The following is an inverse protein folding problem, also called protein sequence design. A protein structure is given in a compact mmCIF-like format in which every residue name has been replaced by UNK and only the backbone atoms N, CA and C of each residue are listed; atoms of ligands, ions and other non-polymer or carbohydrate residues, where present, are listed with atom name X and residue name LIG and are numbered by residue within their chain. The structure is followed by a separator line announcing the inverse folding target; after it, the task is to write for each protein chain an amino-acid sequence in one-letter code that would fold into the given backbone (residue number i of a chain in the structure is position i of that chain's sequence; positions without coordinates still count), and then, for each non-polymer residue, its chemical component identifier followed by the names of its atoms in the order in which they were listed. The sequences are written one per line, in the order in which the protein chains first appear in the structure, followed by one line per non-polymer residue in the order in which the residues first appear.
data_IF_126814874716
#
_entry.id   IF_126814874716
#
_cell.length_a   1.000
_cell.length_b   1.000
_cell.length_c   1.000
_cell.angle_alpha   90.00
_cell.angle_beta   90.00
_cell.angle_gamma   90.00
#
_symmetry.space_group_name_H-M   'P 1'
#
loop_
_entity.id
_entity.type
_entity.pdbx_description
1 polymer ?
#
# COMPACT_ATOMS: atom_id res chain seq x y z
N UNK A 1 3.08 9.79 3.53
CA UNK A 1 2.83 10.25 2.36
C UNK A 1 1.61 9.66 1.44
N UNK A 2 0.65 9.27 1.35
CA UNK A 2 -0.45 8.51 0.92
C UNK A 2 0.09 7.70 -0.57
N UNK A 3 -0.26 6.78 -0.97
CA UNK A 3 0.43 6.74 -2.61
C UNK A 3 -1.26 6.14 -3.18
N UNK A 4 -2.48 5.98 -3.02
CA UNK A 4 -3.62 5.60 -3.52
C UNK A 4 -4.75 6.63 -2.68
N UNK A 5 -5.71 6.89 -4.03
CA UNK A 5 -6.61 7.67 -3.60
C UNK A 5 -8.08 7.03 -4.38
N UNK A 6 -9.32 7.54 -4.27
CA UNK A 6 -10.62 7.19 -5.31
C UNK A 6 -10.90 8.06 -5.92
N UNK A 7 -11.19 8.35 -7.19
CA UNK A 7 -12.01 9.58 -7.59
C UNK A 7 -13.70 8.62 -7.92
N UNK A 8 -14.61 9.44 -7.86
CA UNK A 8 -15.86 9.20 -8.13
C UNK A 8 -15.91 8.17 -9.73
N UNK A 9 -15.56 9.05 -10.35
CA UNK A 9 -15.63 8.66 -12.06
C UNK A 9 -14.72 7.64 -12.41
N UNK A 10 -13.18 7.80 -12.13
CA UNK A 10 -12.13 7.13 -12.56
C UNK A 10 -11.62 5.71 -11.80
N UNK A 11 -12.53 5.45 -10.91
CA UNK A 11 -12.09 4.48 -9.66
C UNK A 11 -10.81 5.17 -9.13
N UNK A 12 -10.21 3.73 -8.55
CA UNK A 12 -9.07 3.97 -7.66
C UNK A 12 -7.91 4.74 -8.41
N UNK A 13 -6.98 5.17 -8.64
CA UNK A 13 -5.96 6.35 -8.40
C UNK A 13 -4.68 5.30 -7.56
N UNK A 14 -3.85 5.17 -8.93
CA UNK A 14 -2.17 4.78 -7.99
C UNK A 14 -1.05 5.60 -8.53
N UNK A 15 -0.46 6.80 -7.30
CA UNK A 15 0.42 7.86 -8.13
C UNK A 15 1.84 7.33 -8.49
N UNK A 16 2.00 5.90 -8.26
CA UNK A 16 3.28 5.19 -8.30
C UNK A 16 3.54 4.84 -9.77
N UNK A 17 2.51 4.60 -10.40
CA UNK A 17 2.51 4.50 -11.87
C UNK A 17 2.15 5.53 -12.76
N UNK A 18 2.73 5.23 -14.13
CA UNK A 18 2.48 6.51 -15.22
C UNK A 18 1.27 7.17 -14.97
N UNK A 19 0.24 5.97 -15.35
CA UNK A 19 -1.35 6.47 -15.94
C UNK A 19 -1.70 6.29 -14.36
N UNK A 20 -1.83 6.25 -13.59
CA UNK A 20 -2.57 6.38 -12.35
C UNK A 20 -3.05 4.62 -11.84
N UNK A 21 -3.09 4.26 -12.63
CA UNK A 21 -3.43 3.11 -12.54
C UNK A 21 -5.00 2.94 -13.07
N UNK A 22 -5.62 4.21 -13.90
CA UNK A 22 -7.07 3.90 -14.45
C UNK A 22 -6.77 5.09 -16.02
N UNK A 23 -5.47 4.82 -16.71
CA UNK A 23 -5.19 5.57 -17.79
C UNK A 23 -5.13 7.14 -17.94
N UNK A 24 -4.99 7.51 -16.63
CA UNK A 24 -4.79 8.57 -16.37
C UNK A 24 -3.66 9.44 -15.98
N UNK A 25 -3.17 11.04 -16.32
CA UNK A 25 -2.39 11.30 -16.30
C UNK A 25 -2.01 12.03 -14.88
N UNK A 26 -0.62 12.36 -14.21
CA UNK A 26 -0.16 13.12 -13.25
C UNK A 26 -0.96 14.33 -13.38
N UNK A 27 -0.94 14.64 -14.20
CA UNK A 27 -1.08 16.34 -14.57
C UNK A 27 -2.60 16.82 -14.89
N UNK A 28 -3.01 15.87 -14.50
CA UNK A 28 -5.04 15.66 -14.62
C UNK A 28 -5.04 16.20 -13.36
N UNK A 29 -4.60 15.51 -12.24
CA UNK A 29 -4.79 15.90 -10.89
C UNK A 29 -4.01 16.81 -10.02
N UNK A 30 -2.75 17.18 -10.46
CA UNK A 30 -1.53 17.78 -9.42
C UNK A 30 -2.09 19.40 -10.08
N UNK A 31 -2.56 20.10 -9.10
CA UNK A 31 -2.49 21.68 -8.86
C UNK A 31 -3.81 21.56 -10.06
N UNK A 32 -4.51 21.10 -10.83
CA UNK A 32 -5.85 21.11 -11.15
C UNK A 32 -7.12 21.07 -9.80
N UNK A 33 -7.80 22.25 -10.26
CA UNK A 33 -9.09 22.81 -9.67
C UNK A 33 -10.09 21.68 -10.33
N UNK A 34 -11.27 21.29 -9.03
CA UNK A 34 -12.72 20.32 -9.64
C UNK A 34 -12.09 19.44 -9.47
N UNK A 35 -11.16 18.69 -9.78
CA UNK A 35 -10.70 17.11 -9.74
C UNK A 35 -11.02 16.66 -7.68
N UNK A 36 -12.14 15.79 -7.55
CA UNK A 36 -12.36 15.08 -5.99
C UNK A 36 -11.37 14.12 -6.08
N UNK A 37 -10.65 14.35 -4.82
CA UNK A 37 -9.99 12.90 -4.83
C UNK A 37 -9.98 12.48 -3.13
N UNK A 38 -10.48 11.20 -3.17
CA UNK A 38 -10.56 10.78 -1.54
C UNK A 38 -10.07 9.70 -1.14
N UNK A 39 -9.68 9.75 0.47
CA UNK A 39 -9.22 8.82 0.81
C UNK A 39 -9.41 7.14 0.68
N UNK A 40 -9.21 6.38 0.45
CA UNK A 40 -9.63 5.25 0.18
C UNK A 40 -10.34 4.15 1.77
N UNK A 41 -9.61 4.37 2.61
CA UNK A 41 -9.77 4.40 3.99
C UNK A 41 -10.94 5.09 4.84
N UNK A 42 -11.00 6.51 4.86
CA UNK A 42 -11.69 7.14 5.67
C UNK A 42 -12.79 7.76 4.67
N UNK A 43 -12.29 8.18 3.82
CA UNK A 43 -13.63 8.72 2.59
C UNK A 43 -13.03 10.46 2.48
N UNK A 44 -12.02 11.07 3.62
CA UNK A 44 -11.49 12.16 3.22
C UNK A 44 -10.74 12.53 2.46
N UNK A 45 -11.34 13.92 1.96
CA UNK A 45 -10.81 14.62 0.88
C UNK A 45 -9.29 14.95 0.67
N UNK A 46 -8.39 14.37 -0.27
CA UNK A 46 -6.94 14.63 -0.52
C UNK A 46 -6.79 14.87 -1.28
N UNK A 47 -5.18 15.40 -1.23
CA UNK A 47 -5.01 16.40 -2.91
C UNK A 47 -3.02 16.14 -3.35
N UNK A 48 -3.43 15.92 -4.82
CA UNK A 48 -1.62 15.21 -4.98
C UNK A 48 -0.94 17.08 -4.76
N UNK A 49 0.27 16.07 -4.50
CA UNK A 49 1.48 17.27 -4.50
C UNK A 49 2.49 16.02 -4.66
N UNK A 50 3.72 17.30 -4.91
CA UNK A 50 5.06 16.24 -4.74
C UNK A 50 5.62 17.16 -3.68
N UNK A 51 6.83 16.40 -3.22
CA UNK A 51 7.47 16.16 -2.62
C UNK A 51 8.99 17.26 -2.69
N UNK A 52 9.79 17.74 -2.35
CA UNK A 52 10.95 18.26 -2.19
C UNK A 52 11.92 17.88 -3.38
N UNK A 53 11.58 16.71 -3.55
CA UNK A 53 12.31 15.44 -4.56
C UNK A 53 11.64 15.23 -5.53
N UNK A 54 10.77 15.83 -5.98
CA UNK A 54 9.72 15.33 -7.07
C UNK A 54 9.08 14.24 -6.86
N UNK A 55 8.76 13.56 -6.05
CA UNK A 55 8.13 12.64 -5.68
C UNK A 55 6.32 12.67 -5.54
N UNK A 56 5.82 12.13 -6.29
CA UNK A 56 4.46 12.44 -6.28
C UNK A 56 3.88 11.70 -5.01
N UNK A 57 3.10 11.96 -4.08
CA UNK A 57 2.34 11.58 -3.34
C UNK A 57 0.71 12.30 -2.98
N UNK A 58 -0.04 11.79 -2.02
CA UNK A 58 -1.22 12.15 -1.69
C UNK A 58 -0.75 13.09 -0.17
N UNK A 59 -1.79 14.09 -0.05
CA UNK A 59 -1.76 14.23 1.37
C UNK A 59 -3.45 14.67 1.92
N UNK A 60 -3.88 13.85 3.09
CA UNK A 60 -5.03 14.67 3.67
C UNK A 60 -5.67 16.32 3.85
N UNK A 61 -6.50 17.10 3.38
CA UNK A 61 -6.48 18.16 3.51
C UNK A 61 -6.78 18.54 5.05
N UNK A 62 -7.93 17.29 5.69
CA UNK A 62 -7.60 17.65 7.31
C UNK A 62 -7.65 15.70 7.69
N UNK A 63 -6.74 15.91 8.35
CA UNK A 63 -6.23 14.86 8.67
C UNK A 63 -6.91 14.19 10.27
N UNK A 64 -7.62 12.78 10.13
CA UNK A 64 -8.69 12.29 11.08
C UNK A 64 -7.43 11.46 11.42
N UNK A 65 -7.76 11.58 12.90
CA UNK A 65 -6.87 10.56 13.50
C UNK A 65 -7.23 9.23 13.83
N UNK A 66 -7.70 9.16 13.03
CA UNK A 66 -8.25 7.13 12.93
C UNK A 66 -7.97 6.78 11.48
N UNK A 67 -7.92 8.11 10.75
CA UNK A 67 -7.24 7.06 9.59
C UNK A 67 -6.17 6.47 9.45
N UNK A 68 -5.52 5.15 9.00
CA UNK A 68 -4.14 4.88 9.36
C UNK A 68 -3.42 5.32 7.83
N UNK A 69 -4.01 5.19 6.66
CA UNK A 69 -3.82 5.82 5.51
C UNK A 69 -3.06 7.61 5.91
N UNK A 70 -4.06 8.36 6.90
CA UNK A 70 -2.96 9.24 6.80
C UNK A 70 -2.07 9.54 8.17
N UNK A 71 -2.01 8.66 8.49
CA UNK A 71 -0.94 8.56 10.02
C UNK A 71 0.07 7.48 10.10
N UNK A 72 0.36 7.03 8.92
CA UNK A 72 1.32 6.35 8.56
C UNK A 72 3.07 7.12 8.04
N UNK A 73 3.83 5.98 9.14
CA UNK A 73 5.31 6.52 8.55
C UNK A 73 5.64 6.44 7.46
N UNK A 74 7.13 6.85 6.93
CA UNK A 74 7.68 7.17 6.10
C UNK A 74 8.31 5.99 5.75
N UNK A 75 8.57 5.18 6.82
CA UNK A 75 9.13 4.23 6.47
C UNK A 75 7.88 2.50 6.14
N UNK A 76 6.95 2.81 6.23
CA UNK A 76 6.04 2.23 6.19
C UNK A 76 5.78 2.27 5.06
N UNK A 77 5.68 3.57 4.33
CA UNK A 77 5.32 3.85 2.90
C UNK A 77 6.16 3.50 2.20
N UNK A 78 7.40 3.71 2.74
CA UNK A 78 9.21 3.00 1.78
C UNK A 78 8.90 1.20 1.45
N UNK A 79 8.64 0.97 2.63
CA UNK A 79 8.53 -0.51 2.61
C UNK A 79 7.73 -0.92 1.32
N UNK A 80 6.45 -0.49 1.14
CA UNK A 80 5.24 -0.94 0.43
C UNK A 80 5.67 -0.36 -0.68
N UNK A 81 6.33 0.59 -1.23
CA UNK A 81 6.80 0.76 -2.60
C UNK A 81 8.30 -0.50 -2.95
N UNK A 82 8.80 -0.80 -2.02
CA UNK A 82 9.97 -1.49 -2.13
C UNK A 82 8.82 -2.94 -2.70
N UNK A 83 7.98 -3.59 -2.39
CA UNK A 83 7.03 -4.97 -2.23
C UNK A 83 6.72 -4.85 -3.42
N UNK A 84 5.64 -3.32 -3.56
CA UNK A 84 5.30 -3.45 -4.88
C UNK A 84 6.16 -2.86 -6.20
N UNK A 85 6.74 -2.31 -6.06
CA UNK A 85 8.32 -2.43 -6.81
C UNK A 85 8.38 -3.60 -7.20
N UNK A 86 9.05 -4.26 -6.54
CA UNK A 86 9.50 -5.74 -6.50
C UNK A 86 8.63 -6.95 -7.26
N UNK A 87 7.50 -6.71 -6.49
CA UNK A 87 6.53 -7.71 -7.46
C UNK A 87 6.38 -7.20 -8.82
N UNK A 88 6.16 -5.85 -9.30
CA UNK A 88 5.90 -5.65 -10.96
C UNK A 88 7.25 -6.05 -11.17
N UNK A 89 8.34 -5.52 -10.67
CA UNK A 89 10.07 -6.82 -11.61
C UNK A 89 10.06 -7.39 -11.81
N UNK A 90 9.40 -8.67 -10.64
CA UNK A 90 9.00 -10.13 -10.74
C UNK A 90 8.07 -10.47 -12.43
N UNK A 91 7.53 -9.43 -12.74
CA UNK A 91 6.44 -9.95 -13.61
C UNK A 91 5.13 -10.11 -13.42
N UNK A 92 4.77 -9.32 -12.07
CA UNK A 92 3.32 -10.05 -11.55
C UNK A 92 2.24 -8.33 -11.56
N UNK A 93 1.30 -8.72 -11.88
CA UNK A 93 0.65 -7.61 -11.66
C UNK A 93 0.18 -7.16 -9.97
N UNK A 94 0.71 -6.14 -9.37
CA UNK A 94 0.61 -5.50 -8.35
C UNK A 94 0.15 -4.20 -7.96
N UNK A 95 -1.11 -4.05 -6.58
CA UNK A 95 -1.31 -2.95 -6.61
C UNK A 95 -1.36 -2.77 -5.22
N UNK A 96 -1.22 -1.03 -4.95
CA UNK A 96 -1.34 -0.52 -3.52
C UNK A 96 -2.50 -0.71 -2.55
N UNK A 97 -2.65 -0.74 -1.47
CA UNK A 97 -3.71 -0.54 -0.36
C UNK A 97 -5.10 -1.23 -1.19
N UNK A 98 -5.27 -2.34 -1.63
CA UNK A 98 -6.32 -2.93 -1.75
C UNK A 98 -7.23 -3.97 -0.84
N UNK A 99 -8.67 -3.22 -0.78
CA UNK A 99 -9.31 -3.40 0.16
C UNK A 99 -10.32 -4.47 -0.26
N UNK A 100 -10.70 -5.88 0.67
CA UNK A 100 -12.26 -6.61 0.01
C UNK A 100 -13.26 -5.73 0.02
N UNK A 101 -13.86 -6.17 -1.09
CA UNK A 101 -15.45 -5.95 -0.96
C UNK A 101 -16.17 -5.82 0.65
N UNK A 102 -15.86 -6.23 1.69
CA UNK A 102 -16.48 -6.20 2.37
C UNK A 102 -16.06 -5.18 3.37
N UNK A 103 -14.54 -4.42 3.22
CA UNK A 103 -13.90 -3.86 4.33
C UNK A 103 -13.35 -4.04 5.11
N UNK A 104 -13.31 -5.45 5.94
CA UNK A 104 -12.53 -6.00 6.36
C UNK A 104 -11.21 -6.53 6.58
N UNK A 105 -10.56 -6.33 5.26
CA UNK A 105 -9.19 -6.13 5.34
C UNK A 105 -9.16 -4.80 4.12
N UNK A 106 -7.78 -4.60 4.36
CA UNK A 106 -6.91 -4.03 3.09
C UNK A 106 -5.21 -3.80 2.89
N UNK A 107 -4.52 -4.79 2.13
CA UNK A 107 -4.10 -5.08 1.86
C UNK A 107 -3.01 -4.19 1.38
N UNK A 108 -1.76 -3.94 2.54
CA UNK A 108 -0.72 -2.74 1.68
C UNK A 108 -0.19 -2.78 0.49
N UNK A 109 -0.02 -4.45 0.00
CA UNK A 109 0.26 -4.66 -1.32
C UNK A 109 -0.52 -5.82 -1.87
N UNK A 110 -1.50 -5.85 -3.28
CA UNK A 110 -1.94 -7.17 -3.02
C UNK A 110 -1.53 -7.60 -4.71
N UNK A 111 -0.93 -8.43 -4.79
CA UNK A 111 -0.45 -9.34 -6.21
C UNK A 111 -1.50 -10.26 -6.45
N UNK A 112 -1.67 -10.39 -8.21
CA UNK A 112 -2.40 -10.77 -8.76
C UNK A 112 -1.87 -12.29 -9.53
N UNK A 113 -2.72 -12.77 -9.62
CA UNK A 113 -2.53 -14.26 -10.64
C UNK A 113 -2.66 -13.32 -12.23
N UNK A 114 -2.29 -14.16 -13.07
CA UNK A 114 -2.45 -14.05 -14.64
C UNK A 114 -4.12 -13.87 -14.98
N UNK A 115 -4.68 -14.35 -14.13
CA UNK A 115 -6.55 -14.40 -14.77
C UNK A 115 -7.02 -13.18 -13.97
N UNK A 116 -6.29 -12.45 -12.97
CA UNK A 116 -6.87 -11.41 -12.50
C UNK A 116 -7.39 -11.25 -10.88
N UNK A 117 -7.30 -12.69 -10.60
CA UNK A 117 -7.63 -13.11 -9.01
C UNK A 117 -6.67 -12.50 -8.16
N UNK A 118 -6.89 -12.41 -6.92
CA UNK A 118 -6.28 -12.62 -5.94
C UNK A 118 -5.18 -13.77 -5.90
N UNK A 119 -3.79 -13.50 -5.50
CA UNK A 119 -2.70 -14.25 -5.45
C UNK A 119 -2.46 -14.08 -3.87
N UNK A 120 -2.17 -13.34 -3.78
CA UNK A 120 -1.26 -12.95 -2.57
C UNK A 120 -1.13 -11.47 -2.10
N UNK A 121 -1.68 -11.26 -0.25
CA UNK A 121 -1.89 -9.76 0.31
C UNK A 121 -0.28 -9.70 0.44
N UNK A 122 0.74 -8.95 0.31
CA UNK A 122 1.90 -8.49 0.73
C UNK A 122 1.97 -7.62 2.36
N UNK A 123 1.69 -7.90 3.44
CA UNK A 123 1.70 -6.92 4.84
C UNK A 123 3.05 -6.18 4.84
N UNK A 124 3.57 -4.95 5.47
CA UNK A 124 3.95 -3.99 5.75
C UNK A 124 3.72 -4.14 7.14
N UNK A 125 4.44 -4.72 8.16
CA UNK A 125 3.92 -4.61 9.66
C UNK A 125 5.33 -4.46 10.47
N UNK A 126 5.30 -2.78 10.63
CA UNK A 126 6.49 -1.91 11.52
C UNK A 126 6.26 -2.01 12.66
N UNK A 127 4.92 -1.45 13.16
CA UNK A 127 4.60 -1.18 14.62
C UNK A 127 4.15 -2.37 14.90
N UNK A 128 4.25 -2.51 16.65
CA UNK A 128 3.73 -3.68 17.08
C UNK A 128 2.55 -4.31 17.15
N UNK A 129 2.30 -5.48 17.10
CA UNK A 129 1.12 -5.61 17.31
C UNK A 129 1.02 -7.12 17.92
N UNK A 130 0.03 -7.53 18.74
CA UNK A 130 -0.21 -9.15 19.26
C UNK A 130 0.13 -10.36 17.76
N UNK A 131 0.47 -10.93 18.81
CA UNK A 131 0.05 -12.45 18.07
C UNK A 131 -0.88 -12.96 17.70
N UNK A 132 -1.56 -12.83 18.48
CA UNK A 132 -3.42 -13.14 17.76
C UNK A 132 -4.33 -12.52 17.21
N UNK A 133 -3.54 -10.82 17.78
CA UNK A 133 -4.20 -10.19 16.11
C UNK A 133 -3.94 -10.36 14.67
N UNK A 134 -2.53 -10.17 14.46
CA UNK A 134 -2.18 -10.65 13.45
C UNK A 134 -2.54 -11.86 12.51
N UNK A 135 -2.42 -12.81 13.40
CA UNK A 135 -2.89 -14.23 13.31
C UNK A 135 -4.65 -14.35 12.62
N UNK A 136 -5.30 -13.05 13.60
CA UNK A 136 -6.56 -12.78 13.10
C UNK A 136 -7.23 -12.41 12.11
N UNK A 137 -5.93 -11.12 11.18
CA UNK A 137 -5.81 -10.50 10.65
C UNK A 137 -5.15 -11.34 9.53
N UNK A 138 -4.78 -12.56 9.47
CA UNK A 138 -4.49 -13.70 8.98
C UNK A 138 -5.50 -14.29 8.14
N UNK A 139 -6.10 -15.05 9.24
CA UNK A 139 -7.28 -15.53 8.77
C UNK A 139 -8.40 -15.15 7.97
N UNK A 140 -8.44 -13.56 7.99
CA UNK A 140 -9.14 -12.95 7.24
C UNK A 140 -8.88 -12.89 5.63
N UNK A 141 -7.56 -12.78 5.38
CA UNK A 141 -6.91 -13.00 3.97
C UNK A 141 -7.18 -14.38 3.33
N UNK A 142 -6.85 -15.36 4.23
CA UNK A 142 -7.20 -16.68 4.24
C UNK A 142 -8.80 -17.63 3.79
N UNK A 143 -9.43 -16.59 4.69
CA UNK A 143 -10.98 -17.24 4.62
C UNK A 143 -11.26 -17.08 3.24
N UNK A 144 -11.10 -15.46 2.56
CA UNK A 144 -11.50 -15.07 0.93
C UNK A 144 -10.42 -15.69 0.25
N UNK A 145 -9.44 -16.66 0.35
CA UNK A 145 -8.70 -17.72 -0.97
C UNK A 145 -7.74 -16.76 -1.10
N UNK A 146 -7.37 -15.84 0.05
CA UNK A 146 -5.72 -14.67 -0.46
C UNK A 146 -4.78 -15.67 0.61
N UNK A 147 -3.32 -15.63 -0.71
CA UNK A 147 -2.58 -16.02 0.11
C UNK A 147 -1.67 -14.49 1.19
N UNK A 148 -1.11 -14.36 2.44
CA UNK A 148 -0.53 -13.16 2.92
C UNK A 148 0.72 -13.83 3.34
N UNK A 149 1.32 -12.67 3.19
CA UNK A 149 2.87 -12.97 3.52
C UNK A 149 3.42 -11.25 4.74
N UNK A 150 4.00 -11.24 5.53
CA UNK A 150 3.95 -10.17 6.42
C UNK A 150 5.56 -9.75 6.73
N UNK A 151 5.96 -8.55 5.74
CA UNK A 151 7.26 -8.33 6.21
C UNK A 151 7.45 -7.24 7.18
N UNK A 152 8.59 -7.74 7.67
CA UNK A 152 9.33 -6.70 9.11
C UNK A 152 10.43 -6.22 8.79
N UNK A 153 11.12 -5.30 9.18
CA UNK A 153 12.82 -4.86 9.29
C UNK A 153 13.21 -5.66 10.07
N UNK A 154 12.65 -5.97 10.85
CA UNK A 154 13.62 -7.03 11.93
C UNK A 154 12.42 -7.49 13.03
N UNK A 155 13.46 -8.50 13.81
CA UNK A 155 12.51 -9.94 14.23
C UNK A 155 11.25 -9.24 15.08
N UNK A 156 10.42 -9.56 15.18
CA UNK A 156 9.00 -9.48 16.37
C UNK A 156 8.22 -10.52 16.53
N UNK A 157 7.78 -10.73 17.83
CA UNK A 157 6.77 -11.73 18.23
C UNK A 157 6.15 -12.89 17.42
N UNK A 158 5.99 -11.71 16.27
CA UNK A 158 5.23 -12.85 15.40
C UNK A 158 5.88 -13.52 14.39
N UNK A 159 6.85 -13.45 13.98
CA UNK A 159 7.78 -14.13 13.40
C UNK A 159 7.86 -15.54 13.77
N UNK A 160 7.13 -16.37 12.08
CA UNK A 160 7.14 -17.90 12.79
C UNK A 160 5.20 -18.47 12.85
N UNK A 161 4.83 -17.26 13.73
CA UNK A 161 3.02 -17.67 13.91
C UNK A 161 2.52 -17.62 12.57
N UNK A 162 3.06 -16.83 11.42
CA UNK A 162 2.19 -16.38 10.39
C UNK A 162 3.51 -16.43 9.16
N UNK A 163 3.28 -16.26 7.60
CA UNK A 163 3.99 -16.58 6.74
C UNK A 163 4.62 -15.24 6.93
N UNK A 164 6.05 -15.12 6.87
CA UNK A 164 6.94 -13.83 7.53
C UNK A 164 8.08 -14.13 6.63
N UNK A 165 8.41 -12.72 6.40
CA UNK A 165 10.05 -12.41 5.47
C UNK A 165 10.38 -11.30 6.19
N UNK A 166 11.42 -11.15 6.49
CA UNK A 166 12.86 -10.24 6.96
C UNK A 166 13.20 -9.53 5.62
N UNK A 167 13.01 -8.43 5.35
CA UNK A 167 13.58 -7.45 4.89
C UNK A 167 15.03 -6.46 5.25
N UNK A 168 16.12 -6.94 4.57
CA UNK A 168 16.89 -6.08 4.99
C UNK A 168 17.47 -5.14 3.94
N UNK A 169 18.30 -3.85 4.15
CA UNK A 169 18.68 -2.75 3.41
C UNK A 169 20.18 -3.94 2.50
N UNK A 170 20.30 -4.22 1.24
CA UNK A 170 21.36 -4.37 0.88
C UNK A 170 22.55 -3.89 1.34
N UNK A 171 23.75 -4.51 1.81
CA UNK A 171 24.82 -3.78 2.15
C UNK A 171 25.30 -2.77 1.39
N UNK A 172 25.68 -1.18 1.62
CA UNK A 172 26.37 -0.54 0.46
C UNK A 172 27.54 -1.59 -0.40
N UNK A 173 27.48 -0.80 -1.26
CA UNK A 173 28.48 -1.75 -2.33
C UNK A 173 29.95 -1.61 -1.48
N UNK A 174 31.06 -2.70 -1.28
CA UNK A 174 32.13 -2.34 -0.32
C UNK A 174 32.55 -1.10 -1.75
N UNK A 175 33.09 0.18 -0.57
CA UNK A 175 33.40 1.50 -1.29
C UNK A 175 34.82 0.93 -2.37
N UNK A 176 34.74 1.56 -3.59
CA UNK A 176 35.63 1.47 -4.70
C UNK A 176 37.04 2.63 -3.77
#
# INVERSE_FOLDING_TARGET
MQQTADHAEWGRLDVTVDDLGCGRSWEEIHRVSGVELTCPECGGQVRARLSRRDTPHLYHRTKPPSCSLANESLSHHLLKLELVTCARAAGFRAELEVAAPTGEWRADVMVYNPDGTWLMAMEAQLLPIAVDDIAARTGLYERDGVGVCWFGLQPRPWVGAVPTLLVQASAPPPGH
#
